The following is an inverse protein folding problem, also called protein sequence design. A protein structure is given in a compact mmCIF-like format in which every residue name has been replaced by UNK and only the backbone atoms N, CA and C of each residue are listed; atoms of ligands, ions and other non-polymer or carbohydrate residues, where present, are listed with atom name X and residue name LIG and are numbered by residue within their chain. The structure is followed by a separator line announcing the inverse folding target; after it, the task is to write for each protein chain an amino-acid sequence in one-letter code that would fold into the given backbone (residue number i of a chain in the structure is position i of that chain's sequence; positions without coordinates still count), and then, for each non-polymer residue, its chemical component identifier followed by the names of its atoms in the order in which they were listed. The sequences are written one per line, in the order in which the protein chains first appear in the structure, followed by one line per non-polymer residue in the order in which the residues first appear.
data_IF_134759254615
#
_entry.id   IF_134759254615
#
_cell.length_a   1.000
_cell.length_b   1.000
_cell.length_c   1.000
_cell.angle_alpha   90.00
_cell.angle_beta   90.00
_cell.angle_gamma   90.00
#
_symmetry.space_group_name_H-M   'P 1'
#
loop_
_entity.id
_entity.type
_entity.pdbx_description
1 polymer ?
#
# COMPACT_ATOMS: atom_id res chain seq x y z
N UNK A 1 -9.73 -0.28 -4.86
CA UNK A 1 -8.77 0.97 -5.76
C UNK A 1 -8.47 0.76 -6.93
N UNK A 2 -8.59 0.74 -8.49
CA UNK A 2 -7.23 0.19 -9.13
C UNK A 2 -7.65 1.19 -10.71
N UNK A 3 -6.68 0.63 -11.67
CA UNK A 3 -6.47 1.65 -12.77
C UNK A 3 -6.47 0.00 -13.73
N UNK A 4 -7.36 0.07 -15.43
CA UNK A 4 -7.41 -1.02 -15.87
C UNK A 4 -5.97 -1.57 -16.32
N UNK A 5 -4.97 -0.59 -16.52
CA UNK A 5 -3.62 -0.72 -16.82
C UNK A 5 -2.27 -1.51 -15.96
N UNK A 6 -2.85 -1.40 -14.48
CA UNK A 6 -2.27 -2.10 -13.77
C UNK A 6 -1.99 -3.42 -14.00
N UNK A 7 -1.02 -4.14 -13.74
CA UNK A 7 -0.50 -5.71 -14.15
C UNK A 7 -0.88 -6.18 -12.44
N UNK A 8 -0.51 -5.54 -11.23
CA UNK A 8 -0.69 -5.84 -10.08
C UNK A 8 -2.62 -5.51 -9.70
N UNK A 9 -3.17 -5.13 -10.22
CA UNK A 9 -4.68 -5.05 -10.35
C UNK A 9 -5.45 -6.51 -11.17
N UNK A 10 -4.99 -6.40 -12.26
CA UNK A 10 -5.28 -7.29 -12.91
C UNK A 10 -4.89 -9.22 -12.47
N UNK A 11 -3.91 -9.12 -11.63
CA UNK A 11 -3.73 -10.37 -11.06
C UNK A 11 -4.82 -10.78 -9.70
N UNK A 12 -4.90 -9.54 -9.03
CA UNK A 12 -5.59 -10.02 -8.29
C UNK A 12 -7.24 -10.13 -8.45
N UNK A 13 -7.49 -9.10 -9.48
CA UNK A 13 -8.92 -9.22 -10.07
C UNK A 13 -10.08 -10.50 -9.73
N UNK A 14 -8.89 -11.65 -10.25
CA UNK A 14 -10.14 -12.67 -10.48
C UNK A 14 -10.24 -13.24 -9.07
N UNK A 15 -9.62 -13.53 -7.98
CA UNK A 15 -9.88 -13.75 -6.70
C UNK A 15 -10.68 -12.24 -6.12
N UNK A 16 -11.01 -10.93 -6.31
CA UNK A 16 -11.67 -10.00 -5.71
C UNK A 16 -13.17 -10.41 -6.67
N UNK A 17 -13.15 -10.86 -8.04
CA UNK A 17 -14.40 -10.73 -8.44
C UNK A 17 -15.82 -12.02 -7.97
N UNK A 18 -14.61 -13.22 -7.12
CA UNK A 18 -14.68 -14.61 -6.78
C UNK A 18 -15.35 -13.56 -5.28
N UNK A 19 -14.52 -13.15 -4.67
CA UNK A 19 -15.16 -13.02 -3.40
C UNK A 19 -16.31 -12.07 -3.44
N UNK A 20 -16.56 -10.82 -4.33
CA UNK A 20 -17.48 -10.06 -4.57
C UNK A 20 -18.89 -10.65 -4.93
N UNK A 21 -18.80 -11.63 -5.62
CA UNK A 21 -20.05 -12.77 -5.74
C UNK A 21 -20.28 -13.49 -4.86
N UNK A 22 -19.29 -13.90 -3.96
CA UNK A 22 -19.34 -14.81 -2.80
C UNK A 22 -20.51 -13.87 -1.57
N UNK A 23 -19.44 -12.72 -1.39
CA UNK A 23 -20.55 -11.70 -0.80
C UNK A 23 -21.67 -11.49 -0.55
N UNK A 24 -22.11 -11.05 -2.07
CA UNK A 24 -23.02 -10.11 -2.68
C UNK A 24 -24.80 -11.38 -1.88
N UNK A 25 -24.39 -13.23 -2.11
CA UNK A 25 -25.20 -14.24 -1.41
C UNK A 25 -24.89 -14.16 -0.11
N UNK A 26 -23.94 -13.64 1.17
CA UNK A 26 -23.65 -14.07 2.45
C UNK A 26 -24.99 -12.88 2.64
N UNK A 27 -25.35 -13.13 4.06
CA UNK A 27 -25.88 -12.70 5.09
C UNK A 27 -25.84 -11.52 5.47
N UNK A 28 -24.40 -10.91 5.65
CA UNK A 28 -23.53 -9.75 6.05
C UNK A 28 -23.71 -8.63 4.94
N UNK A 29 -23.93 -9.75 3.99
CA UNK A 29 -24.42 -8.32 2.59
C UNK A 29 -25.08 -7.29 2.44
N UNK A 30 -26.22 -7.44 3.38
CA UNK A 30 -27.17 -6.36 3.98
C UNK A 30 -26.79 -5.33 4.75
N UNK A 31 -25.33 -5.86 5.46
CA UNK A 31 -24.10 -4.58 6.53
C UNK A 31 -23.17 -4.05 6.00
N UNK A 32 -22.97 -4.72 4.35
CA UNK A 32 -21.35 -4.15 4.36
C UNK A 32 -21.12 -4.55 3.13
N UNK A 33 -20.53 -3.12 2.10
CA UNK A 33 -20.22 -3.22 0.72
C UNK A 33 -18.59 -3.68 0.67
N UNK A 34 -18.60 -4.90 -0.63
CA UNK A 34 -17.49 -5.02 -1.13
C UNK A 34 -17.33 -4.68 -2.53
N UNK A 35 -16.83 -3.75 -3.17
CA UNK A 35 -16.66 -3.42 -4.47
C UNK A 35 -14.85 -2.79 -5.06
N UNK A 36 -15.29 -2.41 -6.03
CA UNK A 36 -14.07 -1.99 -7.01
C UNK A 36 -14.28 -0.52 -7.60
N UNK A 37 -13.36 0.28 -7.28
CA UNK A 37 -13.50 1.98 -7.95
C UNK A 37 -12.09 1.80 -9.24
N UNK A 38 -12.82 2.32 -10.30
CA UNK A 38 -11.80 2.49 -11.68
C UNK A 38 -11.70 4.18 -10.93
N UNK A 39 -10.39 4.33 -10.54
CA UNK A 39 -9.40 5.88 -10.45
C UNK A 39 -9.08 6.31 -11.47
N UNK A 40 -9.20 5.64 -12.64
CA UNK A 40 -8.98 6.10 -14.40
C UNK A 40 -10.33 6.33 -14.37
N UNK A 41 -11.38 6.56 -14.35
CA UNK A 41 -12.61 7.32 -14.73
C UNK A 41 -13.72 7.99 -13.98
N UNK A 42 -14.92 7.26 -13.58
CA UNK A 42 -15.62 8.63 -12.67
C UNK A 42 -15.29 8.33 -11.31
N UNK A 43 -14.82 7.10 -11.02
CA UNK A 43 -14.02 7.29 -9.37
C UNK A 43 -13.00 8.04 -8.79
N UNK A 44 -12.37 9.01 -10.06
CA UNK A 44 -11.60 9.45 -9.73
C UNK A 44 -11.29 10.23 -8.52
N UNK A 45 -12.40 10.91 -8.29
CA UNK A 45 -12.49 12.30 -7.04
C UNK A 45 -13.25 11.37 -5.62
N UNK A 46 -13.05 9.80 -5.46
CA UNK A 46 -13.41 9.09 -4.67
C UNK A 46 -12.33 8.18 -4.07
N UNK A 47 -11.23 8.15 -5.25
CA UNK A 47 -9.54 7.63 -5.09
C UNK A 47 -8.68 8.89 -4.78
N UNK A 48 -9.31 10.27 -4.34
CA UNK A 48 -8.26 11.82 -4.28
C UNK A 48 -8.67 11.41 -2.98
N UNK A 49 -10.16 11.45 -2.72
CA UNK A 49 -10.75 11.57 -1.45
C UNK A 49 -10.14 10.78 -0.17
N UNK A 50 -10.13 9.49 -1.00
CA UNK A 50 -9.33 8.34 -0.34
C UNK A 50 -7.84 8.38 0.11
N UNK A 51 -7.42 9.15 -0.50
CA UNK A 51 -5.46 9.12 -0.40
C UNK A 51 -4.65 8.02 -1.68
N UNK A 52 -5.56 7.62 -2.95
CA UNK A 52 -5.36 6.56 -3.25
C UNK A 52 -3.92 7.15 -4.02
N UNK A 53 -2.92 6.66 -3.87
CA UNK A 53 -1.36 7.30 -4.01
C UNK A 53 -0.75 6.12 -5.29
N UNK A 54 -1.59 4.85 -5.04
CA UNK A 54 -0.60 3.96 -5.66
C UNK A 54 -2.01 2.66 -6.27
N UNK A 55 -1.48 1.65 -7.03
CA UNK A 55 -2.37 0.72 -7.28
C UNK A 55 -2.17 -0.77 -7.29
N UNK A 56 -2.79 -1.89 -6.73
CA UNK A 56 -4.12 -1.51 -6.16
C UNK A 56 -3.66 -1.44 -4.50
N UNK A 57 -4.73 -0.27 -4.66
CA UNK A 57 -4.94 0.22 -2.94
C UNK A 57 -6.46 -0.71 -2.93
N UNK A 58 -6.44 -1.61 -1.56
CA UNK A 58 -7.40 -2.46 -0.91
C UNK A 58 -7.65 -1.16 0.96
N UNK A 59 -8.62 -0.73 0.69
CA UNK A 59 -9.52 -0.04 2.28
C UNK A 59 -10.25 -0.75 2.44
N UNK A 60 -10.91 -0.27 3.74
CA UNK A 60 -12.09 -1.11 4.43
C UNK A 60 -12.36 -0.22 5.80
N UNK A 61 -13.50 -0.60 6.45
CA UNK A 61 -14.00 0.41 7.67
C UNK A 61 -15.38 1.29 7.43
N UNK A 62 -15.50 2.35 7.64
CA UNK A 62 -16.57 3.31 7.86
C UNK A 62 -16.15 4.26 6.13
N UNK A 63 -17.38 4.35 5.35
CA UNK A 63 -17.35 4.60 4.00
C UNK A 63 -16.17 5.98 4.46
N UNK A 64 -16.43 6.96 5.06
CA UNK A 64 -16.42 8.55 5.38
C UNK A 64 -14.96 7.99 5.92
N UNK A 65 -14.18 7.15 6.87
CA UNK A 65 -13.22 7.14 7.05
C UNK A 65 -12.54 5.67 7.19
N UNK A 66 -12.27 5.66 5.80
CA UNK A 66 -12.01 4.19 5.38
C UNK A 66 -10.19 3.80 5.33
N UNK A 67 -9.53 2.95 6.26
CA UNK A 67 -8.35 2.61 6.54
C UNK A 67 -7.83 1.25 5.51
N UNK A 68 -6.44 1.58 5.55
CA UNK A 68 -5.59 0.77 4.63
C UNK A 68 -6.02 -0.55 5.54
N UNK A 69 -5.86 -1.54 4.21
CA UNK A 69 -5.95 -3.38 4.05
C UNK A 69 -4.78 -3.56 4.08
N UNK A 70 -3.69 -3.97 4.92
CA UNK A 70 -2.29 -4.56 4.90
C UNK A 70 -2.04 -6.11 4.69
N UNK A 71 -3.43 -6.83 4.83
CA UNK A 71 -3.32 -8.21 4.62
C UNK A 71 -3.53 -9.11 3.09
N UNK A 72 -3.19 -10.46 3.35
CA UNK A 72 -2.79 -10.98 1.86
C UNK A 72 -4.28 -10.84 0.81
N UNK A 73 -3.53 -11.23 -0.31
CA UNK A 73 -4.24 -10.59 -1.53
C UNK A 73 -4.74 -11.70 -2.17
N UNK A 74 -5.12 -12.76 -1.92
CA UNK A 74 -5.47 -14.12 -2.33
C UNK A 74 -6.95 -13.93 -2.10
N UNK A 75 -7.56 -15.24 -2.52
CA UNK A 75 -9.41 -15.30 -2.28
C UNK A 75 -9.48 -15.66 -0.79
N UNK A 76 -8.71 -16.67 0.12
CA UNK A 76 -8.63 -17.55 1.31
C UNK A 76 -8.23 -16.14 2.10
N UNK A 77 -7.21 -15.00 2.22
CA UNK A 77 -7.29 -14.10 2.83
C UNK A 77 -8.46 -13.16 2.95
N UNK A 78 -8.51 -12.73 1.77
CA UNK A 78 -9.25 -11.65 2.18
C UNK A 78 -11.14 -12.39 2.12
N UNK A 79 -11.09 -13.58 1.77
CA UNK A 79 -12.47 -14.39 2.69
C UNK A 79 -12.65 -14.10 4.35
N UNK A 80 -11.23 -14.48 4.53
CA UNK A 80 -11.13 -15.11 6.06
C UNK A 80 -11.85 -13.00 6.76
N UNK A 81 -10.76 -12.38 6.04
CA UNK A 81 -10.72 -10.88 6.70
C UNK A 81 -12.13 -10.54 6.60
N UNK A 82 -12.89 -10.81 4.98
CA UNK A 82 -14.55 -9.92 4.98
C UNK A 82 -15.29 -10.70 6.16
N UNK A 83 -15.11 -12.01 6.30
CA UNK A 83 -15.97 -12.42 6.94
C UNK A 83 -15.68 -12.30 8.90
N UNK A 84 -14.82 -12.00 9.13
CA UNK A 84 -14.15 -11.13 10.39
C UNK A 84 -14.37 -9.59 10.75
N UNK A 85 -13.96 -8.45 9.84
CA UNK A 85 -14.12 -7.38 9.63
C UNK A 85 -15.40 -7.11 9.10
N UNK A 86 -16.46 -6.86 8.61
CA UNK A 86 -17.00 -6.37 7.67
C UNK A 86 -18.54 -7.14 7.78
N UNK A 87 -18.41 -6.69 9.39
CA UNK A 87 -19.86 -6.69 10.07
C UNK A 87 -19.95 -5.30 10.70
N UNK A 88 -21.13 -4.92 11.21
CA UNK A 88 -21.51 -3.71 11.64
C UNK A 88 -20.00 -3.34 12.73
N UNK A 89 -19.36 -1.92 12.78
CA UNK A 89 -18.43 -1.65 13.47
C UNK A 89 -18.96 -0.50 14.44
N UNK A 90 -17.91 -0.67 15.25
CA UNK A 90 -18.16 0.52 16.57
C UNK A 90 -18.12 1.70 15.58
N UNK A 91 -19.37 2.45 15.45
CA UNK A 91 -19.76 3.99 15.13
C UNK A 91 -20.09 4.90 15.64
N UNK A 92 -20.43 6.15 15.62
CA UNK A 92 -21.30 6.87 16.13
C UNK A 92 -23.38 6.71 16.01
N UNK A 93 -23.36 5.55 14.78
CA UNK A 93 -24.45 5.37 14.98
C UNK A 93 -24.64 4.00 15.50
N UNK A 94 -23.79 3.03 16.02
CA UNK A 94 -23.73 1.54 16.93
C UNK A 94 -22.88 1.87 17.41
N UNK A 95 -23.11 3.01 18.78
CA UNK A 95 -22.56 2.73 19.64
C UNK A 95 -22.73 1.70 20.94
N UNK A 96 -23.42 0.74 20.90
CA UNK A 96 -23.50 -0.28 21.28
C UNK A 96 -22.71 -1.76 21.18
N UNK A 97 -21.65 -1.11 20.16
CA UNK A 97 -20.69 -2.44 19.40
C UNK A 97 -19.40 -1.47 19.52
N UNK A 98 -19.19 -0.56 20.26
CA UNK A 98 -17.76 0.15 21.33
C UNK A 98 -17.50 -0.32 22.33
N UNK A 99 -15.96 -0.06 22.66
CA UNK A 99 -16.03 -0.37 24.36
C UNK A 99 -16.13 1.27 25.08
N UNK A 100 -15.98 1.02 26.24
CA UNK A 100 -16.27 1.78 26.62
C UNK A 100 -15.14 3.33 26.33
N UNK A 101 -14.09 2.77 26.40
CA UNK A 101 -12.98 4.16 25.93
C UNK A 101 -13.94 4.83 24.51
N UNK A 102 -13.82 3.87 23.48
CA UNK A 102 -14.70 4.68 21.93
C UNK A 102 -15.76 5.30 22.25
N UNK A 103 -16.30 5.19 23.22
CA UNK A 103 -18.14 5.83 23.67
C UNK A 103 -17.82 6.67 24.09
N UNK A 104 -16.92 6.71 24.61
CA UNK A 104 -16.50 8.18 25.62
C UNK A 104 -16.07 8.86 24.43
N UNK A 105 -14.88 8.62 23.30
CA UNK A 105 -14.14 9.17 22.44
C UNK A 105 -15.55 9.98 21.69
N UNK A 106 -15.63 8.86 21.08
CA UNK A 106 -17.08 9.35 20.61
C UNK A 106 -18.11 10.52 21.24
N UNK A 107 -18.38 10.53 22.29
CA UNK A 107 -19.38 11.05 22.91
C UNK A 107 -18.37 12.57 22.92
N UNK A 108 -17.05 12.58 23.33
CA UNK A 108 -16.61 13.83 23.58
C UNK A 108 -16.49 14.44 22.32
N UNK A 109 -16.43 13.77 21.31
CA UNK A 109 -16.11 14.37 19.88
C UNK A 109 -17.78 14.87 19.17
N UNK A 110 -18.75 14.52 19.94
CA UNK A 110 -19.64 14.12 19.36
C UNK A 110 -20.47 15.90 20.40
N UNK A 111 -19.64 15.84 21.49
CA UNK A 111 -20.09 17.47 21.96
C UNK A 111 -19.41 18.34 21.65
N UNK A 112 -18.28 18.45 20.69
CA UNK A 112 -17.83 19.34 20.36
C UNK A 112 -19.06 20.55 19.09
N UNK A 113 -18.47 21.67 19.12
CA UNK A 113 -19.15 22.38 18.11
C UNK A 113 -18.87 22.02 16.62
N UNK A 114 -19.63 21.94 15.62
CA UNK A 114 -19.11 21.75 14.31
C UNK A 114 -17.97 22.10 13.63
N UNK A 115 -17.26 23.86 14.12
CA UNK A 115 -16.54 24.65 13.82
C UNK A 115 -15.50 23.97 14.30
N UNK A 116 -15.37 23.55 15.78
CA UNK A 116 -13.83 22.99 16.95
C UNK A 116 -13.53 21.52 15.98
N UNK A 117 -14.81 20.89 15.76
CA UNK A 117 -14.34 19.54 15.11
C UNK A 117 -13.85 19.46 13.63
N UNK A 118 -14.35 20.63 13.31
CA UNK A 118 -13.50 20.66 12.06
C UNK A 118 -12.31 21.38 12.31
N UNK A 119 -11.81 22.71 12.79
CA UNK A 119 -10.59 22.45 13.13
C UNK A 119 -9.56 21.65 13.72
N UNK A 120 -10.47 20.51 14.21
CA UNK A 120 -9.25 19.16 15.01
C UNK A 120 -9.26 18.40 13.67
N UNK A 121 -9.75 18.56 12.52
CA UNK A 121 -10.17 17.54 11.64
C UNK A 121 -8.74 17.89 11.00
N UNK A 122 -8.79 19.23 10.40
CA UNK A 122 -7.66 20.38 9.31
C UNK A 122 -6.57 20.00 10.31
N UNK A 123 -6.38 20.16 11.33
CA UNK A 123 -4.81 20.25 12.32
C UNK A 123 -4.61 18.69 12.08
N UNK A 124 -4.88 17.84 12.32
CA UNK A 124 -4.56 16.39 12.45
C UNK A 124 -4.57 15.98 10.40
N UNK A 125 -4.96 16.64 9.48
CA UNK A 125 -4.96 16.11 8.39
C UNK A 125 -3.58 17.14 8.11
N UNK A 126 -3.59 18.47 8.49
CA UNK A 126 -2.04 18.94 8.59
C UNK A 126 -0.63 17.97 8.68
N UNK A 127 -0.76 17.94 10.28
CA UNK A 127 0.14 16.89 11.06
C UNK A 127 0.51 15.69 9.78
N UNK A 128 -0.45 15.17 9.57
CA UNK A 128 0.02 13.88 8.64
C UNK A 128 0.40 14.42 6.80
N UNK A 129 0.03 15.41 6.75
CA UNK A 129 0.67 16.30 5.38
C UNK A 129 1.86 16.39 5.55
N UNK A 130 2.27 17.32 6.58
CA UNK A 130 3.79 17.28 6.88
C UNK A 130 4.46 16.02 7.17
N UNK A 131 3.99 15.19 7.75
CA UNK A 131 4.67 14.21 8.17
C UNK A 131 5.08 13.47 6.43
N UNK A 132 4.38 12.81 5.91
CA UNK A 132 4.51 12.34 4.61
C UNK A 132 5.06 13.53 3.57
N UNK A 133 5.36 14.98 3.79
CA UNK A 133 6.40 15.71 3.20
C UNK A 133 7.69 15.56 3.44
N UNK A 134 8.10 14.99 4.78
CA UNK A 134 8.95 15.13 5.15
C UNK A 134 9.63 13.57 5.01
N UNK A 135 8.77 12.78 5.07
CA UNK A 135 9.16 11.48 4.45
C UNK A 135 9.63 11.55 3.16
N UNK A 136 8.82 12.18 1.91
CA UNK A 136 9.47 12.24 0.67
C UNK A 136 10.62 13.10 0.41
N UNK A 137 10.60 13.72 1.52
CA UNK A 137 11.92 14.43 1.06
C UNK A 137 13.07 13.72 1.57
N UNK A 138 12.88 13.24 2.24
CA UNK A 138 14.23 12.13 2.82
C UNK A 138 14.61 11.12 1.74
N UNK A 139 13.34 10.61 1.39
CA UNK A 139 13.34 9.40 0.04
C UNK A 139 13.63 9.93 -0.81
N UNK A 140 13.97 11.22 -1.42
CA UNK A 140 14.32 11.73 -2.55
C UNK A 140 15.96 11.81 -2.46
N UNK A 141 16.75 12.47 -1.04
CA UNK A 141 17.64 12.32 -0.59
C UNK A 141 18.52 11.21 -0.96
N UNK A 142 17.70 10.35 -0.16
CA UNK A 142 17.97 8.67 -0.29
C UNK A 142 18.18 8.34 -1.89
N UNK A 143 17.11 8.99 -2.88
CA UNK A 143 17.88 8.74 -4.39
C UNK A 143 18.89 8.86 -4.94
N UNK A 144 19.01 10.10 -4.41
CA UNK A 144 20.33 11.22 -5.28
C UNK A 144 21.04 10.22 -4.38
N UNK A 145 21.42 9.97 -3.48
CA UNK A 145 23.06 9.31 -2.77
C UNK A 145 22.84 7.86 -3.47
N UNK A 146 21.73 7.32 -3.79
CA UNK A 146 21.69 5.78 -4.40
C UNK A 146 22.23 5.80 -5.61
N UNK A 147 22.15 7.06 -6.52
CA UNK A 147 22.13 7.42 -7.75
C UNK A 147 23.71 7.55 -8.20
N UNK A 148 24.41 8.16 -6.89
CA UNK A 148 25.78 8.66 -6.74
C UNK A 148 26.51 6.99 -6.60
N UNK A 149 25.88 6.57 -5.62
CA UNK A 149 26.66 5.00 -4.99
C UNK A 149 26.90 4.61 -6.06
N UNK A 150 25.47 4.32 -7.29
CA UNK A 150 25.86 3.07 -8.30
C UNK A 150 26.79 3.89 -9.61
N UNK A 151 26.73 4.84 -9.52
CA UNK A 151 27.63 5.60 -10.78
C UNK A 151 29.17 5.29 -10.19
N UNK A 152 29.27 5.80 -9.11
CA UNK A 152 30.89 5.14 -8.74
C UNK A 152 31.20 4.02 -8.47
N UNK A 153 30.18 2.90 -8.47
CA UNK A 153 30.52 1.59 -8.38
C UNK A 153 30.79 1.08 -10.35
N UNK A 154 30.11 1.32 -10.89
CA UNK A 154 29.75 1.06 -12.28
C UNK A 154 30.96 1.66 -12.71
N UNK A 155 31.56 2.92 -12.42
CA UNK A 155 33.01 3.52 -12.73
C UNK A 155 34.54 2.41 -12.61
N UNK A 156 34.11 1.97 -10.79
CA UNK A 156 35.18 1.36 -10.50
C UNK A 156 35.35 -0.66 -11.08
N UNK A 157 33.99 -0.64 -11.30
CA UNK A 157 33.96 -2.24 -12.23
C UNK A 157 34.46 -1.91 -13.51
N UNK A 158 34.03 -0.92 -14.49
CA UNK A 158 34.39 -0.63 -15.44
C UNK A 158 36.20 -0.27 -15.63
N UNK A 159 36.33 -0.14 -14.55
CA UNK A 159 37.98 0.59 -14.38
C UNK A 159 38.76 -1.15 -13.92
N UNK A 160 38.05 -1.65 -13.27
CA UNK A 160 39.11 -3.15 -13.19
C UNK A 160 38.54 -4.47 -14.38
N UNK A 161 37.55 -4.32 -14.91
CA UNK A 161 37.66 -4.91 -16.31
C UNK A 161 38.35 -4.36 -17.47
N UNK A 162 38.41 -3.16 -17.68
CA UNK A 162 39.81 -2.36 -18.14
C UNK A 162 41.23 -3.08 -17.74
N UNK A 163 41.36 -3.05 -16.24
CA UNK A 163 42.79 -3.52 -15.93
C UNK A 163 43.04 -4.31 -16.68
N UNK A 164 42.59 -5.27 -17.33
CA UNK A 164 43.18 -6.31 -17.83
C UNK A 164 42.75 -8.03 -17.17
N UNK A 165 41.90 -7.55 -15.88
CA UNK A 165 41.58 -8.71 -15.28
C UNK A 165 40.98 -10.00 -16.39
N UNK A 166 40.43 -9.86 -17.32
CA UNK A 166 39.59 -10.66 -18.10
C UNK A 166 41.23 -11.42 -18.72
N UNK A 167 42.13 -10.48 -19.42
CA UNK A 167 43.45 -11.44 -19.50
C UNK A 167 44.18 -12.04 -19.02
N UNK A 168 43.90 -11.91 -17.51
CA UNK A 168 44.69 -11.79 -16.31
C UNK A 168 44.00 -13.72 -15.85
N UNK A 169 42.66 -13.57 -15.80
CA UNK A 169 41.97 -15.03 -15.19
C UNK A 169 42.36 -16.17 -16.49
N UNK A 170 42.01 -15.22 -17.85
CA UNK A 170 42.39 -15.85 -19.59
C UNK A 170 43.85 -16.90 -19.33
N UNK A 171 45.17 -16.15 -18.68
CA UNK A 171 46.74 -16.95 -18.23
C UNK A 171 46.19 -17.38 -17.71
N UNK A 172 45.69 -17.04 -15.97
CA UNK A 172 45.60 -18.63 -14.91
C UNK A 172 44.84 -20.01 -15.33
N UNK A 173 43.86 -19.46 -16.30
CA UNK A 173 42.94 -20.52 -16.60
C UNK A 173 43.78 -21.82 -17.89
N UNK A 174 44.86 -21.03 -18.82
CA UNK A 174 45.71 -21.79 -19.59
C UNK A 174 46.70 -22.31 -18.73
N UNK A 175 47.42 -21.74 -17.99
CA UNK A 175 48.74 -22.32 -16.75
C UNK A 175 48.37 -23.27 -16.52
N UNK A 176 46.28 -23.47 -15.74
CA UNK A 176 46.27 -24.69 -15.12
C UNK A 176 45.82 -25.70 -15.83
N UNK A 177 45.38 -25.69 -17.21
CA UNK A 177 45.25 -26.59 -17.97
C UNK A 177 46.40 -27.48 -18.58
N UNK A 178 47.87 -26.55 -19.24
CA UNK A 178 48.89 -27.40 -19.02
C UNK A 178 49.69 -27.66 -18.10
N UNK A 179 49.11 -27.62 -16.75
CA UNK A 179 49.77 -28.64 -15.38
C UNK A 179 48.69 -29.86 -15.77
N UNK A 180 47.99 -30.28 -16.11
CA UNK A 180 47.08 -31.18 -15.78
C UNK A 180 46.78 -32.20 -16.99
N UNK A 181 48.04 -31.85 -17.96
CA UNK A 181 48.33 -32.67 -19.27
C UNK A 181 49.73 -33.16 -18.92
N UNK A 182 50.26 -32.89 -17.69
CA UNK A 182 51.35 -33.36 -17.65
C UNK A 182 51.32 -34.00 -16.41
#
# INVERSE_FOLDING_TARGET
FFAPWCGHCKKIKPDWDKLMKNWKKSKNAATGLIADVDCTAEGKDLCEKNGVKGFPSLKWGDPDALEDYDGGRDYDSLKKFAKENLKPLCSPVNLDLCDEDKKKAITDLQALSPDDLTAKIEAKETEMKEAEEEFQTEVKGLQAKYEQLQKTKDEKVAAVKASGLGLMLSVQSHAKKAKAEL
#
